data_IF_266722621230
#
_entry.id   IF_266722621230
#
_cell.length_a   1.000
_cell.length_b   1.000
_cell.length_c   1.000
_cell.angle_alpha   90.00
_cell.angle_beta   90.00
_cell.angle_gamma   90.00
#
_symmetry.space_group_name_H-M   'P 1'
#
loop_
_entity.id
_entity.type
_entity.pdbx_description
1 polymer ?
#
# COMPACT_ATOMS: atom_id res chain seq x y z
N UNK A 1 -18.54 1.85 6.57
CA UNK A 1 -17.52 2.47 5.93
C UNK A 1 -16.90 1.47 4.80
N UNK A 2 -16.00 2.48 3.60
CA UNK A 2 -16.19 1.53 2.05
C UNK A 2 -15.01 1.40 1.81
N UNK A 3 -13.77 0.57 2.99
CA UNK A 3 -12.47 0.93 2.92
C UNK A 3 -12.24 0.27 1.31
N UNK A 4 -12.64 -1.02 1.24
CA UNK A 4 -11.93 -1.70 -0.09
C UNK A 4 -12.66 -1.16 -1.49
N UNK A 5 -13.36 0.03 -1.27
CA UNK A 5 -13.60 0.17 -2.32
C UNK A 5 -12.93 1.69 -2.49
N UNK A 6 -12.72 2.60 -1.68
CA UNK A 6 -11.35 3.76 -1.42
C UNK A 6 -10.18 2.86 -1.70
N UNK A 7 -9.82 2.42 -1.15
CA UNK A 7 -8.09 1.70 -1.66
C UNK A 7 -8.01 1.31 -3.27
N UNK A 8 -8.94 0.90 -3.61
CA UNK A 8 -8.85 0.60 -5.15
C UNK A 8 -8.94 2.02 -6.13
N UNK A 9 -9.09 3.23 -6.07
CA UNK A 9 -9.44 4.39 -6.61
C UNK A 9 -7.94 4.84 -6.14
N UNK A 10 -6.68 4.03 -5.73
CA UNK A 10 -5.36 4.84 -5.30
C UNK A 10 -4.49 3.87 -5.81
N UNK A 11 -2.70 4.58 -6.26
CA UNK A 11 -1.75 3.97 -6.59
C UNK A 11 -1.06 3.00 -5.38
N UNK A 12 -1.78 3.17 -4.01
CA UNK A 12 -1.05 2.24 -2.33
C UNK A 12 -2.42 2.83 -2.15
N UNK A 13 -3.16 1.48 -1.82
CA UNK A 13 -4.31 1.34 -0.57
C UNK A 13 -4.24 0.55 0.57
N UNK A 14 -4.61 0.89 1.70
CA UNK A 14 -4.28 -0.06 2.41
C UNK A 14 -6.00 -0.38 3.42
N UNK A 15 -6.09 -1.05 3.81
CA UNK A 15 -7.97 -1.26 4.50
C UNK A 15 -7.28 -2.25 5.62
N UNK A 16 -7.70 -2.22 6.77
CA UNK A 16 -8.27 -3.44 7.89
C UNK A 16 -8.60 -4.59 7.02
N UNK A 17 -8.22 -5.70 7.59
CA UNK A 17 -8.14 -7.25 7.70
C UNK A 17 -8.35 -8.33 8.45
N UNK A 18 -8.82 -7.24 9.45
CA UNK A 18 -8.99 -8.15 10.57
C UNK A 18 -7.41 -8.70 11.39
N UNK A 19 -7.77 -9.27 12.70
CA UNK A 19 -6.30 -10.37 13.53
C UNK A 19 -5.49 -8.95 13.35
N UNK A 20 -5.37 -7.90 13.52
CA UNK A 20 -4.01 -7.18 13.50
C UNK A 20 -3.35 -7.14 11.98
N UNK A 21 -4.06 -7.26 10.90
CA UNK A 21 -3.84 -7.55 9.50
C UNK A 21 -4.30 -6.40 8.74
N UNK A 22 -3.79 -5.88 8.06
CA UNK A 22 -4.42 -5.05 6.50
C UNK A 22 -4.06 -5.60 5.17
N UNK A 23 -5.01 -5.61 4.82
CA UNK A 23 -4.88 -5.81 3.18
C UNK A 23 -4.00 -4.59 2.44
N UNK A 24 -3.07 -5.25 1.55
CA UNK A 24 -2.89 -4.14 0.59
C UNK A 24 -3.09 -3.85 -1.08
N UNK A 25 -3.06 -2.68 -1.40
CA UNK A 25 -3.70 -2.52 -2.61
C UNK A 25 -3.17 -1.81 -3.82
N UNK A 26 -2.73 -2.19 -4.61
CA UNK A 26 -1.53 -1.32 -5.87
C UNK A 26 -2.03 -1.44 -7.37
N UNK A 27 -2.22 0.14 -7.03
CA UNK A 27 -2.96 0.11 -8.41
C UNK A 27 -4.51 -0.12 -8.60
N UNK A 28 -5.35 -0.06 -7.78
CA UNK A 28 -6.29 -1.07 -7.56
C UNK A 28 -6.22 -2.19 -7.36
N UNK A 29 -5.69 -2.82 -7.68
CA UNK A 29 -5.23 -4.07 -7.82
C UNK A 29 -5.13 -4.70 -6.17
N UNK A 30 -5.24 -6.05 -5.70
CA UNK A 30 -5.60 -6.65 -4.53
C UNK A 30 -4.19 -7.34 -4.86
N UNK A 31 -3.27 -6.97 -3.36
CA UNK A 31 -1.51 -7.43 -3.78
C UNK A 31 -1.38 -8.74 -2.46
N UNK A 32 -1.61 -8.49 -0.86
CA UNK A 32 -1.13 -9.12 0.32
C UNK A 32 -1.98 -8.89 1.23
N UNK A 33 -1.82 -9.50 2.35
CA UNK A 33 -1.93 -8.68 3.54
C UNK A 33 -1.04 -9.10 4.38
N UNK A 34 -0.65 -7.85 5.06
CA UNK A 34 0.43 -7.64 5.84
C UNK A 34 0.28 -7.50 7.90
N UNK A 35 0.78 -7.66 8.57
CA UNK A 35 0.38 -7.42 10.16
C UNK A 35 0.55 -6.00 10.03
N UNK A 36 -0.15 -5.33 11.47
CA UNK A 36 0.11 -4.54 11.90
C UNK A 36 1.80 -3.86 12.11
N UNK A 37 2.35 -5.09 12.69
CA UNK A 37 3.57 -4.80 13.08
C UNK A 37 4.54 -4.23 12.22
N UNK A 38 4.66 -5.39 11.24
CA UNK A 38 5.29 -4.84 9.71
C UNK A 38 5.03 -3.66 9.07
N UNK A 39 3.76 -2.93 8.50
CA UNK A 39 3.22 -1.86 8.37
C UNK A 39 4.22 -0.59 8.22
N UNK A 40 4.58 -0.47 9.31
CA UNK A 40 5.65 0.56 8.88
C UNK A 40 6.54 0.74 8.02
N UNK A 41 7.61 -0.30 8.58
CA UNK A 41 8.35 -0.74 7.45
C UNK A 41 8.34 -1.14 5.99
N UNK A 42 7.01 -1.65 5.80
CA UNK A 42 6.40 -1.78 4.52
C UNK A 42 6.43 -0.80 4.17
N UNK A 43 5.60 0.16 4.31
CA UNK A 43 4.92 1.75 4.29
C UNK A 43 6.18 2.05 3.59
N UNK A 44 7.28 2.53 5.17
CA UNK A 44 8.47 3.22 4.44
C UNK A 44 9.17 2.66 3.19
N UNK A 45 9.27 1.34 2.34
CA UNK A 45 10.09 0.78 1.43
C UNK A 45 9.54 0.98 0.06
N UNK A 46 8.13 0.94 -0.16
CA UNK A 46 7.28 1.27 -0.71
C UNK A 46 7.35 3.00 -1.27
N UNK A 47 7.02 3.68 -0.44
CA UNK A 47 7.33 4.92 -0.89
C UNK A 47 8.42 5.67 -1.32
N UNK A 48 9.68 5.45 -0.77
CA UNK A 48 11.14 5.20 -0.91
C UNK A 48 11.34 4.62 -2.34
N UNK A 49 10.62 3.51 -2.63
CA UNK A 49 11.03 2.74 -4.15
C UNK A 49 9.87 3.87 -4.98
N UNK A 50 8.77 4.58 -4.64
CA UNK A 50 8.36 4.84 -5.74
C UNK A 50 8.92 6.53 -6.02
N UNK A 51 9.39 7.24 -5.10
CA UNK A 51 10.22 8.13 -5.03
C UNK A 51 11.05 8.15 -5.63
N UNK A 52 12.02 7.28 -5.63
CA UNK A 52 13.16 6.97 -6.54
C UNK A 52 12.98 7.07 -7.72
N UNK A 53 11.49 5.13 -7.79
CA UNK A 53 11.45 5.42 -9.34
C UNK A 53 10.76 7.03 -10.05
N UNK A 54 10.03 7.82 -9.47
CA UNK A 54 9.59 9.09 -9.77
C UNK A 54 11.01 9.86 -10.54
N UNK A 55 11.74 9.58 -9.35
CA UNK A 55 13.18 10.97 -9.60
C UNK A 55 13.71 10.08 -11.02
N UNK A 56 14.07 9.03 -11.33
CA UNK A 56 14.64 8.30 -12.11
C UNK A 56 13.91 8.31 -13.95
N UNK A 57 12.35 8.90 -13.68
CA UNK A 57 11.75 9.16 -15.30
C UNK A 57 11.42 10.23 -15.69
N UNK A 58 12.51 11.23 -14.91
CA UNK A 58 12.51 12.72 -15.22
C UNK A 58 13.81 13.05 -16.03
N UNK A 59 14.92 12.12 -16.12
CA UNK A 59 16.02 12.39 -16.94
C UNK A 59 16.65 11.82 -18.13
#
# INVERSE_FOLDING_TARGET
VNGPGEAKMTQIGITGGGNDTHMVYINGEKNHRIKNEDLPTYLEKIIRNQASEQSNSNT
#
